data_IF_100184382398
#
_entry.id   IF_100184382398
#
_cell.length_a   1.000
_cell.length_b   1.000
_cell.length_c   1.000
_cell.angle_alpha   90.00
_cell.angle_beta   90.00
_cell.angle_gamma   90.00
#
_symmetry.space_group_name_H-M   'P 1'
#
loop_
_entity.id
_entity.type
_entity.pdbx_description
1 polymer ?
#
# COMPACT_ATOMS: atom_id res chain seq x y z
N UNK A 1 18.93 -10.79 31.85
CA UNK A 1 18.81 -10.06 30.37
C UNK A 1 17.02 -10.62 30.00
N UNK A 2 15.84 -10.35 30.37
CA UNK A 2 14.76 -11.00 30.41
C UNK A 2 13.48 -9.98 30.82
N UNK A 3 13.78 -8.52 30.65
CA UNK A 3 13.27 -8.16 31.37
C UNK A 3 12.60 -7.01 30.06
N UNK A 4 13.25 -6.85 28.88
CA UNK A 4 12.97 -5.68 28.19
C UNK A 4 11.88 -6.36 27.08
N UNK A 5 11.80 -7.89 26.90
CA UNK A 5 11.06 -8.66 25.82
C UNK A 5 9.28 -8.71 26.60
N UNK A 6 9.44 -8.88 27.54
CA UNK A 6 8.34 -8.61 28.43
C UNK A 6 7.28 -7.67 28.63
N UNK A 7 8.30 -6.22 28.55
CA UNK A 7 7.65 -5.39 29.01
C UNK A 7 7.35 -4.78 27.52
N UNK A 8 7.63 -5.27 26.50
CA UNK A 8 7.15 -4.79 24.85
C UNK A 8 6.02 -5.57 24.79
N UNK A 9 6.12 -6.98 24.64
CA UNK A 9 4.76 -7.75 24.66
C UNK A 9 3.77 -6.70 25.44
N UNK A 10 3.86 -6.42 26.33
CA UNK A 10 2.53 -6.03 27.66
C UNK A 10 2.59 -4.72 26.97
N UNK A 11 2.95 -3.78 26.36
CA UNK A 11 2.45 -2.46 26.05
C UNK A 11 1.64 -2.47 25.00
N UNK A 12 2.20 -3.24 23.85
CA UNK A 12 0.87 -4.08 22.63
C UNK A 12 0.17 -4.53 22.83
N UNK A 13 0.09 -5.39 24.13
CA UNK A 13 -1.74 -5.92 24.60
C UNK A 13 -2.23 -5.44 25.07
N UNK A 14 -1.69 -4.18 25.85
CA UNK A 14 -2.89 -3.09 26.32
C UNK A 14 -4.02 -2.33 25.13
N UNK A 15 -3.68 -2.10 23.69
CA UNK A 15 -4.25 -1.42 22.59
C UNK A 15 -5.35 -2.75 23.13
N UNK A 16 -6.17 -2.53 23.63
CA UNK A 16 -7.57 -3.33 23.74
C UNK A 16 -8.34 -2.62 22.84
N UNK A 17 -8.04 -3.28 21.10
CA UNK A 17 -8.51 -3.01 19.96
C UNK A 17 -9.91 -3.22 19.78
N UNK A 18 -10.88 -2.54 20.28
CA UNK A 18 -12.17 -3.14 20.17
C UNK A 18 -12.64 -3.52 18.88
N UNK A 19 -13.56 -4.07 18.85
CA UNK A 19 -14.42 -4.04 17.38
C UNK A 19 -14.64 -3.17 16.57
N UNK A 20 -14.85 -2.33 17.04
CA UNK A 20 -15.64 -0.90 16.56
C UNK A 20 -14.34 -0.14 16.08
N UNK A 21 -13.23 0.02 16.76
CA UNK A 21 -12.23 0.70 15.90
C UNK A 21 -11.65 0.10 15.07
N UNK A 22 -11.59 -1.43 15.65
CA UNK A 22 -10.99 -2.38 13.76
C UNK A 22 -12.20 -2.17 12.51
N UNK A 23 -13.30 -2.11 12.87
CA UNK A 23 -13.97 -1.59 11.70
C UNK A 23 -13.97 -0.28 11.32
N UNK A 24 -13.61 0.78 11.74
CA UNK A 24 -13.40 1.92 12.05
C UNK A 24 -11.96 2.50 10.76
N UNK A 25 -10.86 1.13 11.08
CA UNK A 25 -9.77 1.28 11.10
C UNK A 25 -9.95 0.27 9.49
N UNK A 26 -10.42 -0.46 9.34
CA UNK A 26 -10.59 -1.32 7.93
C UNK A 26 -11.72 -0.08 6.89
N UNK A 27 -12.39 0.69 7.64
CA UNK A 27 -13.06 1.37 6.30
C UNK A 27 -12.13 2.64 5.85
N UNK A 28 -11.19 3.47 6.74
CA UNK A 28 -10.25 4.16 6.93
C UNK A 28 -9.44 3.43 5.44
N UNK A 29 -8.68 2.18 5.51
CA UNK A 29 -7.98 1.24 4.80
C UNK A 29 -8.66 1.72 3.58
N UNK A 30 -10.05 1.43 3.34
CA UNK A 30 -10.55 1.25 2.19
C UNK A 30 -10.86 2.70 1.54
N UNK A 31 -11.46 3.50 2.09
CA UNK A 31 -11.06 5.16 1.63
C UNK A 31 -9.84 5.61 1.09
N UNK A 32 -8.92 5.30 2.09
CA UNK A 32 -7.14 5.46 1.58
C UNK A 32 -6.59 4.67 0.76
N UNK A 33 -7.16 3.22 0.32
CA UNK A 33 -6.55 2.32 -0.51
C UNK A 33 -6.20 3.53 -1.93
N UNK A 34 -4.76 4.05 -2.17
CA UNK A 34 -4.20 3.92 -3.00
C UNK A 34 -4.73 3.53 -4.57
N UNK A 35 -5.71 3.26 -5.51
CA UNK A 35 -5.92 2.73 -6.60
C UNK A 35 -5.03 2.95 -7.61
N UNK A 36 -5.43 4.59 -7.45
CA UNK A 36 -4.33 5.24 -8.68
C UNK A 36 -3.13 5.88 -7.96
N UNK A 37 -1.95 5.57 -8.87
CA UNK A 37 -0.44 5.96 -8.62
C UNK A 37 0.09 6.55 -10.00
N UNK A 38 1.20 7.12 -10.34
CA UNK A 38 1.53 7.89 -11.37
C UNK A 38 2.78 7.63 -11.07
N UNK A 39 4.09 6.37 -12.11
CA UNK A 39 4.90 6.78 -12.40
C UNK A 39 5.80 7.20 -13.61
N UNK A 40 6.93 7.37 -13.43
CA UNK A 40 7.64 7.75 -14.93
C UNK A 40 7.41 6.40 -16.05
N UNK A 41 7.53 6.20 -16.99
CA UNK A 41 7.76 5.56 -18.24
C UNK A 41 8.86 5.85 -18.15
N UNK A 42 9.94 4.20 -17.88
CA UNK A 42 11.16 3.69 -18.09
C UNK A 42 11.57 3.63 -19.66
N UNK A 43 10.37 2.68 -20.28
CA UNK A 43 10.09 2.03 -21.85
C UNK A 43 10.80 3.07 -22.60
N UNK A 44 12.26 3.04 -23.16
CA UNK A 44 12.37 3.58 -24.36
C UNK A 44 11.65 3.34 -25.81
N UNK A 45 10.90 2.48 -26.11
CA UNK A 45 10.23 1.94 -26.56
C UNK A 45 8.90 2.04 -26.70
N UNK A 46 8.45 2.75 -25.86
CA UNK A 46 7.34 3.16 -25.12
C UNK A 46 6.80 4.43 -25.64
N UNK A 47 5.17 4.87 -26.67
CA UNK A 47 5.17 5.82 -26.66
C UNK A 47 4.82 6.99 -25.51
N UNK A 48 4.60 6.70 -24.16
CA UNK A 48 4.85 7.52 -23.10
C UNK A 48 6.21 7.71 -22.91
N UNK A 49 7.09 7.29 -23.48
CA UNK A 49 8.57 7.32 -22.63
C UNK A 49 8.63 8.59 -22.07
N UNK A 50 9.40 8.55 -20.53
CA UNK A 50 9.29 9.60 -19.95
C UNK A 50 8.30 10.72 -19.61
N UNK A 51 7.36 10.09 -19.64
CA UNK A 51 5.80 10.50 -19.31
C UNK A 51 5.37 9.92 -17.69
N UNK A 52 5.05 10.68 -17.03
CA UNK A 52 4.17 10.12 -15.67
C UNK A 52 2.79 9.34 -16.22
N UNK A 53 2.89 8.06 -15.92
CA UNK A 53 1.64 7.18 -16.06
C UNK A 53 0.97 6.20 -15.30
N UNK A 54 -0.33 6.24 -15.20
CA UNK A 54 -0.98 5.44 -13.94
C UNK A 54 -2.19 4.49 -14.85
N UNK A 55 -2.40 3.87 -14.15
CA UNK A 55 -3.80 2.74 -14.42
C UNK A 55 -4.90 4.03 -14.88
N UNK A 56 -5.29 5.31 -14.38
CA UNK A 56 -5.99 5.92 -15.15
C UNK A 56 -5.84 6.48 -16.38
N UNK A 57 -4.62 6.82 -17.17
CA UNK A 57 -3.97 6.48 -18.45
C UNK A 57 -5.04 5.63 -19.27
N UNK A 58 -5.40 4.64 -18.98
CA UNK A 58 -5.92 3.06 -19.47
C UNK A 58 -6.73 2.54 -19.50
N UNK A 59 -7.97 3.30 -18.90
CA UNK A 59 -9.45 3.23 -18.73
C UNK A 59 -10.12 1.90 -19.01
N UNK A 60 -9.99 1.95 -20.31
CA UNK A 60 -10.86 1.01 -21.59
C UNK A 60 -9.69 -0.12 -21.76
N UNK A 61 -8.50 -0.32 -21.31
CA UNK A 61 -7.37 -1.71 -21.64
C UNK A 61 -7.90 -2.32 -20.39
N UNK A 62 -6.93 -3.49 -20.62
CA UNK A 62 -6.67 -4.48 -19.32
C UNK A 62 -5.53 -4.18 -18.98
N UNK A 63 -4.97 -3.86 -17.70
CA UNK A 63 -3.80 -3.64 -17.22
C UNK A 63 -3.70 -4.58 -16.51
N UNK A 64 -2.24 -4.58 -16.58
CA UNK A 64 -1.41 -5.69 -15.41
C UNK A 64 -0.54 -5.06 -14.48
N UNK A 65 -0.41 -4.80 -13.20
CA UNK A 65 0.36 -4.15 -12.98
C UNK A 65 1.01 -5.52 -11.46
N UNK A 66 2.14 -5.30 -11.71
CA UNK A 66 3.39 -6.38 -11.17
C UNK A 66 4.33 -4.97 -10.50
N UNK A 67 3.86 -5.65 -8.66
CA UNK A 67 5.03 -5.05 -7.84
C UNK A 67 6.02 -5.67 -7.85
N UNK A 68 7.45 -5.47 -7.70
CA UNK A 68 8.89 -6.55 -7.78
C UNK A 68 10.00 -5.73 -7.09
N UNK A 69 10.61 -6.41 -6.55
CA UNK A 69 11.97 -6.49 -6.06
C UNK A 69 12.62 -7.12 -6.51
N UNK A 70 14.26 -6.72 -7.05
CA UNK A 70 14.83 -8.04 -7.37
C UNK A 70 15.95 -7.94 -6.06
N UNK A 71 16.29 -8.55 -5.72
CA UNK A 71 17.65 -8.83 -4.41
C UNK A 71 19.40 -8.66 -5.17
#
# INVERSE_FOLDING_TARGET
MVRWYSQFGTELMKIGLNKITAKFAFIITLAFAQGNFSLEDLNPSSESFGQFIGPDNYLEDIVIIYFGHEY
#
